data_IF_001392634246
#
_entry.id   IF_001392634246
#
_cell.length_a   1.000
_cell.length_b   1.000
_cell.length_c   1.000
_cell.angle_alpha   90.00
_cell.angle_beta   90.00
_cell.angle_gamma   90.00
#
_symmetry.space_group_name_H-M   'P 1'
#
loop_
_entity.id
_entity.type
_entity.pdbx_description
1 polymer ?
#
# COMPACT_ATOMS: atom_id res chain seq x y z
N UNK A 1 -34.36 14.84 12.40
CA UNK A 1 -33.43 15.37 12.54
C UNK A 1 -31.87 14.31 12.49
N UNK A 2 -31.23 14.72 11.58
CA UNK A 2 -30.95 13.13 11.19
C UNK A 2 -29.61 13.77 10.59
N UNK A 3 -28.48 14.33 10.68
CA UNK A 3 -27.19 14.75 9.79
C UNK A 3 -26.50 14.05 10.06
N UNK A 4 -25.48 13.09 9.21
CA UNK A 4 -24.89 12.18 9.06
C UNK A 4 -24.83 11.56 7.96
N UNK A 5 -25.00 11.39 6.84
CA UNK A 5 -24.66 10.93 5.40
C UNK A 5 -23.32 11.80 5.01
N UNK A 6 -22.67 11.18 5.44
CA UNK A 6 -21.11 11.15 4.53
C UNK A 6 -21.40 11.72 3.13
N UNK A 7 -21.60 12.78 2.26
CA UNK A 7 -21.84 13.06 0.92
C UNK A 7 -20.22 12.48 0.73
N UNK A 8 -20.21 10.95 -0.16
CA UNK A 8 -18.92 10.79 -1.00
C UNK A 8 -18.40 11.97 -2.18
N UNK A 9 -17.74 13.21 -1.41
CA UNK A 9 -17.47 14.26 -1.82
C UNK A 9 -16.95 14.06 -3.72
N UNK A 10 -16.87 14.92 -4.53
CA UNK A 10 -16.40 15.10 -6.05
C UNK A 10 -14.85 14.93 -5.72
N UNK A 11 -14.46 15.38 -4.64
CA UNK A 11 -12.17 15.07 -3.60
C UNK A 11 -12.22 13.94 -3.68
N UNK A 12 -13.40 12.68 -3.21
CA UNK A 12 -13.00 11.62 -3.14
C UNK A 12 -12.78 10.55 -4.45
N UNK A 13 -13.82 11.26 -5.12
CA UNK A 13 -13.57 10.77 -6.56
C UNK A 13 -12.59 10.83 -7.80
N UNK A 14 -12.45 11.95 -7.50
CA UNK A 14 -10.84 12.80 -7.84
C UNK A 14 -9.92 11.84 -7.88
N UNK A 15 -9.61 11.57 -6.05
CA UNK A 15 -8.35 10.29 -5.83
C UNK A 15 -8.67 9.34 -6.47
N UNK A 16 -9.63 8.91 -6.50
CA UNK A 16 -9.82 7.63 -7.10
C UNK A 16 -9.19 7.33 -8.39
N UNK A 17 -9.64 8.58 -9.20
CA UNK A 17 -9.31 8.37 -10.51
C UNK A 17 -8.17 8.54 -11.08
N UNK A 18 -7.25 9.78 -10.16
CA UNK A 18 -6.22 9.68 -10.34
C UNK A 18 -5.19 8.12 -9.79
N UNK A 19 -5.47 8.05 -8.60
CA UNK A 19 -4.66 6.44 -8.43
C UNK A 19 -4.87 5.47 -9.03
N UNK A 20 -6.32 5.47 -9.70
CA UNK A 20 -6.62 4.44 -11.02
C UNK A 20 -5.67 4.68 -12.18
N UNK A 21 -5.40 6.08 -12.58
CA UNK A 21 -4.63 6.24 -13.85
C UNK A 21 -3.32 6.22 -13.43
N UNK A 22 -3.05 6.35 -12.23
CA UNK A 22 -1.57 6.01 -11.63
C UNK A 22 -0.95 4.41 -11.51
N UNK A 23 -2.07 3.60 -11.14
CA UNK A 23 -2.16 2.17 -10.90
C UNK A 23 -1.59 1.51 -12.47
N UNK A 24 -2.45 1.95 -13.54
CA UNK A 24 -2.16 1.45 -14.76
C UNK A 24 -1.24 2.34 -15.42
N UNK A 25 -0.85 3.03 -15.11
CA UNK A 25 0.72 3.65 -15.97
C UNK A 25 2.17 3.01 -15.28
N UNK A 26 1.37 1.85 -14.23
CA UNK A 26 2.53 1.36 -13.73
C UNK A 26 2.18 -0.52 -14.55
N UNK A 27 1.35 -0.51 -14.58
CA UNK A 27 1.23 -2.02 -15.61
C UNK A 27 2.09 -2.32 -16.61
N UNK A 28 2.69 -4.02 -15.99
CA UNK A 28 3.40 -4.29 -16.88
C UNK A 28 5.14 -3.88 -16.51
N UNK A 29 5.23 -2.97 -16.01
CA UNK A 29 6.27 -2.34 -15.25
C UNK A 29 7.71 -3.38 -14.63
N UNK A 30 8.60 -3.48 -14.88
CA UNK A 30 9.71 -4.52 -14.09
C UNK A 30 9.34 -3.77 -13.03
N UNK A 31 9.40 -5.07 -11.93
CA UNK A 31 9.84 -5.03 -10.10
C UNK A 31 11.26 -4.14 -9.51
N UNK A 32 12.26 -4.29 -10.69
CA UNK A 32 13.26 -3.55 -11.02
C UNK A 32 13.57 -1.91 -10.47
N UNK A 33 12.18 -1.21 -11.91
CA UNK A 33 11.46 -0.23 -11.62
C UNK A 33 11.30 0.74 -10.52
N UNK A 34 10.20 -0.14 -9.61
CA UNK A 34 9.38 0.19 -8.89
C UNK A 34 10.34 0.02 -7.43
N UNK A 35 11.52 -0.69 -7.72
CA UNK A 35 12.16 -0.31 -6.44
C UNK A 35 13.33 0.99 -6.67
N UNK A 36 13.77 1.41 -7.47
CA UNK A 36 14.28 2.67 -7.84
C UNK A 36 13.01 3.90 -7.68
N UNK A 37 12.29 3.78 -7.29
CA UNK A 37 11.22 4.67 -7.70
C UNK A 37 11.25 5.26 -5.91
N UNK A 38 11.86 4.35 -5.60
CA UNK A 38 11.86 4.18 -3.70
C UNK A 38 12.83 5.41 -3.31
N UNK A 39 14.18 5.19 -4.28
CA UNK A 39 15.30 6.27 -4.05
C UNK A 39 14.61 7.86 -4.36
N UNK A 40 13.32 8.28 -4.92
CA UNK A 40 13.42 8.95 -5.68
C UNK A 40 12.30 9.75 -4.53
N UNK A 41 11.47 9.44 -3.74
CA UNK A 41 10.63 9.49 -2.36
C UNK A 41 11.84 10.57 -1.53
N UNK A 42 11.70 11.46 -1.77
CA UNK A 42 12.40 12.58 -0.48
C UNK A 42 12.49 11.88 0.75
N UNK A 43 12.38 10.92 1.57
CA UNK A 43 12.68 10.20 2.26
C UNK A 43 11.74 8.78 2.54
N UNK A 44 10.74 8.35 1.76
CA UNK A 44 9.62 7.47 2.27
C UNK A 44 8.38 7.99 2.90
N UNK A 45 8.82 9.59 2.45
CA UNK A 45 7.61 10.76 2.51
C UNK A 45 7.07 11.12 4.20
N UNK A 46 7.98 10.93 5.34
CA UNK A 46 7.89 11.93 6.59
C UNK A 46 6.53 11.80 7.60
N UNK A 47 6.51 10.32 7.54
CA UNK A 47 5.15 9.26 8.48
C UNK A 47 4.46 9.03 7.90
N UNK A 48 3.94 8.18 7.42
CA UNK A 48 3.54 7.05 7.31
C UNK A 48 2.71 6.78 8.99
N UNK A 49 2.85 7.54 10.13
CA UNK A 49 2.31 7.26 11.08
C UNK A 49 0.83 7.90 11.61
N UNK A 50 0.55 9.06 11.45
CA UNK A 50 -0.19 9.32 12.17
C UNK A 50 -2.00 9.28 11.24
N UNK A 51 -1.66 8.72 9.95
CA UNK A 51 -3.13 8.86 9.16
C UNK A 51 -3.07 7.26 8.99
N UNK A 52 -3.32 6.77 9.52
CA UNK A 52 -3.68 5.02 9.74
C UNK A 52 -4.51 4.57 10.84
N UNK A 53 -6.13 5.18 10.00
CA UNK A 53 -6.81 4.48 11.85
C UNK A 53 -7.24 2.58 11.24
N UNK A 54 -7.10 1.92 12.01
CA UNK A 54 -6.80 0.39 11.51
C UNK A 54 -7.92 -0.27 10.84
N UNK A 55 -7.65 -1.16 10.19
CA UNK A 55 -6.18 -1.43 9.31
C UNK A 55 -6.07 -1.15 7.94
N UNK A 56 -5.43 -0.38 7.82
CA UNK A 56 -4.84 0.39 6.09
C UNK A 56 -4.03 -0.89 5.39
N UNK A 57 -4.82 -1.08 4.30
CA UNK A 57 -3.30 -1.81 2.91
C UNK A 57 -1.72 -1.24 3.34
N UNK A 58 -1.57 -0.08 3.59
CA UNK A 58 -0.30 0.25 3.85
C UNK A 58 0.49 0.03 5.00
N UNK A 59 -0.52 -0.93 6.03
CA UNK A 59 0.35 -0.94 7.28
C UNK A 59 0.41 -2.59 6.95
N UNK A 60 -0.30 -3.21 5.90
CA UNK A 60 -0.01 -4.95 5.88
C UNK A 60 1.36 -4.78 5.50
N UNK A 61 1.56 -3.71 4.15
CA UNK A 61 2.72 -3.33 3.38
C UNK A 61 4.39 -3.53 4.79
N UNK A 62 3.95 -2.42 5.31
CA UNK A 62 4.82 -2.12 6.47
C UNK A 62 5.72 -3.63 6.94
N UNK A 63 4.35 -4.44 7.35
CA UNK A 63 4.39 -5.71 7.97
C UNK A 63 4.69 -7.02 6.86
N UNK A 64 4.62 -6.64 5.74
CA UNK A 64 5.55 -7.62 5.16
C UNK A 64 7.10 -7.36 5.41
N UNK A 65 7.29 -6.16 4.87
CA UNK A 65 8.44 -5.81 5.14
C UNK A 65 9.47 -5.83 6.38
N UNK A 66 8.83 -5.78 7.51
CA UNK A 66 9.07 -6.24 8.58
C UNK A 66 9.67 -8.16 9.06
N UNK A 67 9.01 -8.52 8.24
CA UNK A 67 8.49 -10.52 8.14
C UNK A 67 10.03 -10.60 7.09
N UNK A 68 10.11 -9.92 5.92
CA UNK A 68 11.17 -9.56 4.77
C UNK A 68 12.57 -9.49 5.55
N UNK A 69 12.81 -8.83 6.53
CA UNK A 69 13.79 -7.87 7.05
C UNK A 69 13.90 -8.68 8.45
N UNK A 70 13.28 -9.23 8.72
CA UNK A 70 13.53 -10.49 10.11
C UNK A 70 13.36 -8.90 11.73
N UNK A 71 12.57 -8.34 11.44
CA UNK A 71 11.97 -7.25 12.29
C UNK A 71 10.66 -7.45 13.08
N UNK A 72 10.82 -6.84 14.31
CA UNK A 72 9.79 -6.67 14.59
C UNK A 72 9.44 -5.09 15.17
N UNK A 73 8.02 -5.14 15.48
CA UNK A 73 7.35 -3.75 15.91
C UNK A 73 6.61 -3.04 15.21
N UNK A 74 6.25 -1.91 15.87
CA UNK A 74 4.57 -1.40 15.25
C UNK A 74 4.92 -0.87 13.73
N UNK A 75 3.99 -0.29 13.51
CA UNK A 75 3.80 0.66 12.19
C UNK A 75 5.58 1.85 11.96
N UNK A 76 5.37 2.37 13.00
CA UNK A 76 6.13 3.47 13.28
C UNK A 76 7.27 3.14 13.31
N UNK A 77 7.94 2.24 14.25
CA UNK A 77 9.14 1.39 14.79
C UNK A 77 9.49 0.92 13.18
N UNK A 78 8.91 0.29 12.41
CA UNK A 78 9.25 -0.28 11.20
C UNK A 78 9.62 0.76 10.31
N UNK A 79 8.85 2.09 10.14
CA UNK A 79 9.37 3.34 9.19
C UNK A 79 10.83 3.69 9.79
N UNK A 80 11.15 3.92 11.04
CA UNK A 80 11.88 4.24 12.03
C UNK A 80 13.38 3.37 10.92
N UNK A 81 13.23 2.33 11.31
CA UNK A 81 14.00 0.96 11.18
C UNK A 81 14.42 1.37 9.34
N UNK A 82 13.39 1.51 8.60
CA UNK A 82 13.80 1.99 7.11
C UNK A 82 14.48 3.31 6.63
N UNK A 83 13.85 4.57 7.59
CA UNK A 83 14.58 6.03 6.95
C UNK A 83 15.81 5.97 8.15
N UNK A 84 15.31 5.22 9.29
CA UNK A 84 16.27 5.71 10.24
C UNK A 84 16.08 7.03 10.83
N UNK A 85 15.04 7.47 11.03
CA UNK A 85 14.84 8.81 11.59
C UNK A 85 13.08 8.41 12.34
N UNK A 86 13.16 9.10 13.85
CA UNK A 86 12.08 9.04 14.14
C UNK A 86 11.26 10.31 14.08
N UNK A 87 9.20 9.76 14.30
CA UNK A 87 8.78 10.64 14.16
C UNK A 87 8.80 11.92 14.70
N UNK A 88 9.50 11.80 15.65
CA UNK A 88 10.28 13.52 16.71
C UNK A 88 11.46 14.34 15.87
N UNK A 89 12.16 13.83 14.66
CA UNK A 89 13.27 14.31 14.40
C UNK A 89 13.06 15.32 12.73
N UNK A 90 14.18 16.56 13.27
CA UNK A 90 13.90 16.82 11.89
C UNK A 90 14.94 16.85 10.83
N UNK A 91 15.58 16.20 11.16
CA UNK A 91 17.19 15.61 10.68
C UNK A 91 16.80 14.19 9.38
N UNK A 92 16.97 14.66 8.50
CA UNK A 92 17.26 13.44 6.92
C UNK A 92 18.09 12.77 7.39
N UNK A 93 17.90 11.45 7.19
CA UNK A 93 19.09 10.34 7.08
C UNK A 93 19.20 9.36 5.76
N UNK A 94 19.55 10.69 5.00
CA UNK A 94 19.62 9.55 3.39
C UNK A 94 20.61 8.17 3.54
N UNK A 95 21.78 8.29 4.28
CA UNK A 95 23.05 7.21 3.93
C UNK A 95 22.01 6.02 4.82
N UNK A 96 21.44 5.84 5.95
CA UNK A 96 20.70 5.04 6.22
C UNK A 96 19.59 4.38 5.44
N UNK A 97 18.15 4.99 4.89
CA UNK A 97 17.60 4.76 3.69
C UNK A 97 18.46 4.23 2.83
N UNK A 98 19.54 4.59 1.86
CA UNK A 98 20.09 4.18 0.74
C UNK A 98 20.45 2.96 1.37
N UNK A 99 20.99 2.42 2.58
CA UNK A 99 21.53 0.84 3.02
C UNK A 99 20.15 0.19 2.82
N UNK A 100 19.00 0.63 3.31
CA UNK A 100 17.72 0.04 3.57
C UNK A 100 17.63 -0.43 2.00
N UNK A 101 17.30 0.50 1.33
CA UNK A 101 17.02 0.16 -0.25
C UNK A 101 18.19 -0.97 -0.83
N UNK A 102 19.47 -0.78 -0.62
CA UNK A 102 20.24 -1.96 -1.32
C UNK A 102 20.12 -3.48 -0.15
N UNK A 103 19.41 -3.18 0.80
CA UNK A 103 19.44 -4.25 1.54
C UNK A 103 18.07 -5.20 1.00
N UNK A 104 17.55 -4.54 1.01
CA UNK A 104 16.08 -4.98 0.25
C UNK A 104 15.85 -5.20 -1.32
N UNK A 105 16.65 -5.02 -2.10
CA UNK A 105 16.93 -5.04 -3.30
C UNK A 105 17.78 -6.46 -3.46
N UNK A 106 18.43 -6.86 -1.96
CA UNK A 106 19.03 -7.95 -2.27
C UNK A 106 18.41 -9.33 -1.67
N UNK A 107 17.11 -9.14 -1.16
CA UNK A 107 16.57 -10.05 -0.41
C UNK A 107 15.51 -10.95 -1.49
N UNK A 108 15.34 -12.11 -1.01
CA UNK A 108 14.87 -13.04 -2.10
C UNK A 108 13.52 -14.07 -0.63
N UNK A 109 12.30 -14.30 -1.25
CA UNK A 109 11.23 -15.16 -1.07
C UNK A 109 11.73 -16.05 -0.51
N UNK A 110 12.69 -17.04 -1.35
CA UNK A 110 13.44 -18.34 -1.20
C UNK A 110 14.09 -18.43 -0.16
N UNK A 111 15.11 -17.33 0.04
CA UNK A 111 15.74 -17.21 1.62
C UNK A 111 15.83 -17.36 2.57
N UNK A 112 13.48 -17.28 2.68
CA UNK A 112 13.48 -16.66 4.51
C UNK A 112 12.49 -18.43 4.67
N UNK A 113 12.95 -18.60 6.02
CA UNK A 113 12.23 -19.98 6.19
C UNK A 113 10.99 -19.98 5.98
N UNK A 114 10.35 -21.14 5.98
CA UNK A 114 9.45 -21.43 5.53
C UNK A 114 8.28 -20.57 6.63
N UNK A 115 8.49 -20.90 7.95
CA UNK A 115 7.34 -20.13 8.72
C UNK A 115 7.29 -18.27 8.38
N UNK A 116 8.06 -18.10 8.21
CA UNK A 116 8.52 -16.54 7.20
C UNK A 116 7.91 -15.90 6.05
N UNK A 117 7.94 -17.51 4.83
CA UNK A 117 7.02 -17.40 3.77
C UNK A 117 5.50 -17.19 4.12
N UNK A 118 5.30 -18.68 4.56
CA UNK A 118 3.80 -18.11 5.18
C UNK A 118 3.56 -16.83 5.81
N UNK A 119 4.20 -16.50 5.96
CA UNK A 119 3.47 -14.96 6.91
C UNK A 119 3.73 -13.80 6.07
N UNK A 120 4.97 -13.61 5.30
CA UNK A 120 4.94 -12.82 3.76
C UNK A 120 3.98 -13.07 3.46
N UNK A 121 3.54 -14.06 2.81
CA UNK A 121 2.50 -14.50 1.84
C UNK A 121 1.28 -14.16 2.26
N UNK A 122 0.57 -14.62 3.35
CA UNK A 122 -0.07 -14.06 4.34
C UNK A 122 -0.57 -12.57 4.39
N UNK A 123 0.59 -11.54 4.62
CA UNK A 123 0.41 -10.12 4.61
C UNK A 123 0.24 -9.83 3.60
N UNK A 124 0.58 -10.45 2.18
CA UNK A 124 0.33 -9.62 0.80
C UNK A 124 -0.84 -9.77 0.64
N UNK A 125 -1.37 -11.14 0.73
CA UNK A 125 -2.77 -11.46 0.20
C UNK A 125 -3.87 -11.90 0.68
N UNK A 126 -3.50 -11.69 2.36
CA UNK A 126 -4.95 -11.42 3.32
C UNK A 126 -6.31 -10.90 2.40
N UNK A 127 -7.05 -10.89 2.74
CA UNK A 127 -8.09 -9.90 2.37
C UNK A 127 -8.01 -8.85 3.82
N UNK A 128 -8.21 -7.33 3.32
CA UNK A 128 -8.47 -6.63 4.20
C UNK A 128 -9.84 -5.73 4.05
N UNK A 129 -10.41 -5.71 5.18
CA UNK A 129 -11.40 -4.63 5.48
C UNK A 129 -11.16 -3.17 4.78
N UNK A 130 -11.31 -2.51 3.87
CA UNK A 130 -11.17 -1.77 3.62
C UNK A 130 -12.71 -1.55 2.90
N UNK A 131 -12.79 -0.04 3.40
CA UNK A 131 -14.27 1.01 3.26
C UNK A 131 -14.91 0.90 1.35
N UNK A 132 -14.67 -0.25 1.07
CA UNK A 132 -15.53 0.37 -0.27
C UNK A 132 -16.71 0.42 0.49
N UNK A 133 -16.98 1.20 -0.21
CA UNK A 133 -18.60 1.89 -0.10
C UNK A 133 -19.62 1.45 -0.25
N UNK A 134 -20.63 0.59 0.21
CA UNK A 134 -21.68 -0.31 -0.64
C UNK A 134 -22.77 0.73 -0.95
N UNK A 135 -22.99 0.91 -1.96
CA UNK A 135 -24.14 1.91 -2.28
C UNK A 135 -26.15 1.63 -1.86
N UNK A 136 -25.49 0.43 -2.23
CA UNK A 136 -26.85 -0.51 -2.28
C UNK A 136 -27.28 -0.54 -0.31
N UNK A 137 -26.67 -1.18 0.68
CA UNK A 137 -25.94 -1.44 1.55
C UNK A 137 -26.11 -0.14 2.56
N UNK A 138 -25.76 1.26 1.87
CA UNK A 138 -25.00 2.15 2.79
C UNK A 138 -23.44 1.55 3.70
N UNK A 139 -23.14 0.45 3.41
CA UNK A 139 -22.30 0.04 4.70
C UNK A 139 -21.45 -0.63 3.89
N UNK A 140 -20.01 -0.28 4.88
CA UNK A 140 -18.10 -0.86 4.33
C UNK A 140 -18.18 -2.41 4.67
N UNK A 141 -18.98 -3.08 3.50
CA UNK A 141 -19.45 -4.43 3.67
C UNK A 141 -18.68 -5.70 2.76
N UNK A 142 -17.19 -5.42 2.15
CA UNK A 142 -16.88 -6.57 1.86
C UNK A 142 -15.52 -6.48 1.96
N UNK A 143 -14.78 -7.91 2.55
CA UNK A 143 -13.30 -8.19 2.59
C UNK A 143 -12.77 -8.50 0.89
N UNK A 144 -12.07 -7.54 0.83
CA UNK A 144 -11.54 -7.89 -0.31
C UNK A 144 -9.74 -8.30 -0.37
N UNK A 145 -9.28 -8.77 -1.44
CA UNK A 145 -7.91 -9.10 -1.67
C UNK A 145 -7.31 -7.63 -1.39
N UNK A 146 -6.40 -7.55 -1.07
CA UNK A 146 -5.32 -6.23 -0.83
C UNK A 146 -4.91 -6.25 -2.39
N UNK A 147 -4.84 -4.68 -3.08
CA UNK A 147 -4.75 -5.03 -4.29
C UNK A 147 -3.70 -3.35 -4.09
N UNK A 148 -2.96 -3.24 -5.30
CA UNK A 148 -1.96 -2.56 -5.58
C UNK A 148 -3.00 -0.90 -5.42
N UNK A 149 -4.04 -1.02 -6.23
CA UNK A 149 -4.71 0.45 -6.03
C UNK A 149 -4.79 1.01 -4.68
N UNK A 150 -5.65 0.00 -4.01
CA UNK A 150 -6.08 0.39 -2.42
C UNK A 150 -4.59 0.96 -1.91
N UNK A 151 -3.88 0.40 -1.91
CA UNK A 151 -1.89 0.42 -1.09
C UNK A 151 -1.98 1.89 -1.97
N UNK A 152 -1.84 2.59 -3.14
CA UNK A 152 -1.70 3.83 -3.86
C UNK A 152 -2.31 4.87 -3.28
N UNK A 153 -4.19 4.72 -2.86
CA UNK A 153 -4.85 5.57 -2.27
C UNK A 153 -4.40 5.89 -0.68
N UNK A 154 -3.44 5.03 -0.22
CA UNK A 154 -3.05 5.57 1.46
C UNK A 154 -1.17 5.83 1.33
N UNK A 155 -0.77 5.70 0.45
CA UNK A 155 0.90 5.91 0.32
C UNK A 155 1.13 5.42 -1.45
N UNK A 156 1.91 6.41 -1.94
CA UNK A 156 2.59 5.83 -3.39
C UNK A 156 3.81 5.20 -3.04
N UNK A 157 4.46 5.49 -1.59
CA UNK A 157 5.96 4.85 -1.31
C UNK A 157 5.64 3.20 -1.10
N UNK A 158 4.56 3.00 -0.47
CA UNK A 158 3.86 1.81 -0.11
C UNK A 158 3.85 0.90 -1.41
N UNK A 159 2.96 1.55 -2.31
CA UNK A 159 2.24 1.07 -3.74
C UNK A 159 3.47 0.68 -4.47
N UNK A 160 4.72 1.41 -4.42
CA UNK A 160 5.78 0.42 -5.08
C UNK A 160 6.83 0.11 -4.38
N UNK A 161 6.88 -0.05 -2.86
CA UNK A 161 7.34 -1.23 -1.95
C UNK A 161 6.33 -2.74 -2.36
N UNK A 162 5.23 -2.58 -2.33
CA UNK A 162 3.88 -3.18 -2.27
C UNK A 162 4.51 -4.35 -3.71
N UNK A 163 4.32 -3.63 -4.83
CA UNK A 163 4.29 -3.68 -6.63
C UNK A 163 5.73 -5.29 -6.32
N UNK A 164 6.37 -4.20 -5.66
CA UNK A 164 8.46 -4.97 -5.60
C UNK A 164 8.46 -6.41 -4.68
N UNK A 165 7.55 -6.28 -3.60
CA UNK A 165 7.57 -6.97 -2.48
C UNK A 165 6.29 -8.64 -3.73
N UNK A 166 5.26 -7.82 -4.06
CA UNK A 166 4.65 -9.24 -4.89
C UNK A 166 5.27 -9.89 -5.81
N UNK A 167 6.61 -8.84 -6.71
CA UNK A 167 7.15 -9.58 -7.14
C UNK A 167 8.17 -10.65 -7.15
N UNK A 168 8.91 -10.65 -5.48
CA UNK A 168 9.47 -11.87 -4.84
C UNK A 168 8.19 -13.20 -4.46
N UNK A 169 6.84 -12.53 -4.67
CA UNK A 169 6.26 -14.02 -4.36
C UNK A 169 6.22 -15.50 -5.81
N UNK A 170 5.22 -16.12 -5.57
CA UNK A 170 5.37 -17.45 -6.43
C UNK A 170 4.25 -16.83 -7.81
N UNK A 171 4.50 -16.88 -9.12
CA UNK A 171 3.56 -16.20 -10.20
C UNK A 171 1.99 -16.41 -9.48
N UNK A 172 1.47 -17.51 -8.95
CA UNK A 172 0.01 -18.22 -8.91
C UNK A 172 -0.27 -17.75 -7.69
N UNK A 173 0.54 -17.03 -6.88
CA UNK A 173 0.31 -16.58 -5.27
C UNK A 173 0.12 -15.15 -5.11
N UNK A 174 0.94 -14.66 -6.37
CA UNK A 174 0.98 -12.81 -6.22
C UNK A 174 -0.53 -12.46 -6.02
N UNK A 175 -1.11 -11.46 -5.36
CA UNK A 175 -2.33 -10.48 -4.92
C UNK A 175 -2.63 -10.07 -6.84
N UNK A 176 -3.61 -9.62 -6.70
CA UNK A 176 -4.65 -9.62 -8.06
C UNK A 176 -3.74 -8.24 -8.05
N UNK A 177 -3.70 -7.16 -9.62
CA UNK A 177 -3.50 -6.10 -10.62
C UNK A 177 -4.90 -5.55 -10.32
N UNK A 178 -5.59 -6.01 -10.50
CA UNK A 178 -7.42 -5.90 -11.17
C UNK A 178 -7.88 -5.10 -9.91
N UNK A 179 -8.69 -4.16 -10.42
CA UNK A 179 -9.47 -3.23 -9.72
C UNK A 179 -10.66 -3.37 -10.11
N UNK A 180 -12.12 -4.36 -9.72
CA UNK A 180 -13.29 -3.53 -9.83
C UNK A 180 -13.74 -2.53 -9.90
N UNK A 181 -13.58 -1.61 -10.67
CA UNK A 181 -14.46 -0.45 -11.16
C UNK A 181 -15.71 0.09 -11.71
N UNK A 182 -16.38 -0.21 -10.70
CA UNK A 182 -17.87 0.58 -11.29
C UNK A 182 -17.96 1.75 -12.15
N UNK A 183 -17.59 1.71 -13.40
CA UNK A 183 -17.28 2.82 -14.65
C UNK A 183 -18.46 3.05 -14.85
N UNK A 184 -19.71 2.27 -14.61
CA UNK A 184 -21.06 2.71 -14.72
C UNK A 184 -21.08 3.74 -13.97
N UNK A 185 -21.35 3.55 -12.26
CA UNK A 185 -21.68 4.22 -11.53
C UNK A 185 -20.99 5.76 -11.36
N UNK A 186 -19.57 5.23 -11.76
CA UNK A 186 -18.95 6.92 -12.30
C UNK A 186 -19.49 7.74 -12.92
N UNK A 187 -19.90 7.45 -14.25
CA UNK A 187 -20.97 7.97 -15.58
C UNK A 187 -22.05 8.50 -14.83
N UNK A 188 -22.69 7.52 -14.40
CA UNK A 188 -24.11 7.96 -13.58
C UNK A 188 -24.11 9.08 -13.33
N UNK A 189 -23.21 9.10 -11.91
CA UNK A 189 -22.22 10.54 -11.21
C UNK A 189 -22.21 11.41 -11.76
N UNK A 190 -21.45 11.73 -12.74
CA UNK A 190 -20.99 12.37 -13.75
C UNK A 190 -22.14 13.57 -13.87
N UNK A 191 -23.29 12.54 -14.66
CA UNK A 191 -24.60 13.59 -15.17
C UNK A 191 -25.43 14.28 -13.97
N UNK A 192 -25.18 13.58 -12.53
CA UNK A 192 -25.90 14.44 -11.63
C UNK A 192 -25.39 15.57 -10.95
N UNK A 193 -23.86 16.03 -11.45
CA UNK A 193 -22.97 16.74 -11.13
C UNK A 193 -22.99 18.24 -11.43
#
# INVERSE_FOLDING_TARGET
>A
VGAGGAQYTRANMAVDILAMQENLRWEGVAAEAHLKELSRFDEFNFYISEYFDPPAPAANVLDAVAVLMGWSGDAKQIVTKITGQRHTDDELHTGHFQRFLRDLGAKRFADLPEAEQAQLLGKLTERIAWPKFDEEQQDYTEVTPMNSYDVLKCSQACFHLFEWLASLLPEGTRPPRQIHIDIRAYHEKEAEL
#
